data_IF_616383980830
#
_entry.id   IF_616383980830
#
_cell.length_a   1.000
_cell.length_b   1.000
_cell.length_c   1.000
_cell.angle_alpha   90.00
_cell.angle_beta   90.00
_cell.angle_gamma   90.00
#
_symmetry.space_group_name_H-M   'P 1'
#
loop_
_entity.id
_entity.type
_entity.pdbx_description
1 polymer ?
#
# COMPACT_ATOMS: atom_id res chain seq x y z
N UNK A 1 -19.53 0.04 -8.58
CA UNK A 1 -18.89 -1.14 -8.70
C UNK A 1 -17.33 -1.19 -8.05
N UNK A 2 -17.16 -2.28 -7.64
CA UNK A 2 -15.94 -2.63 -7.02
C UNK A 2 -14.92 -3.51 -7.26
N UNK A 3 -13.46 -2.81 -7.64
CA UNK A 3 -12.40 -3.64 -8.28
C UNK A 3 -11.40 -4.13 -6.79
N UNK A 4 -11.60 -5.64 -6.90
CA UNK A 4 -10.83 -5.95 -5.95
C UNK A 4 -9.73 -6.83 -6.16
N UNK A 5 -8.89 -6.90 -5.99
CA UNK A 5 -7.78 -7.90 -6.46
C UNK A 5 -6.79 -7.78 -7.58
N UNK A 6 -5.48 -8.12 -7.48
CA UNK A 6 -4.76 -7.74 -8.81
C UNK A 6 -4.28 -6.58 -8.43
N UNK A 7 -3.79 -5.74 -9.92
CA UNK A 7 -3.49 -4.60 -9.97
C UNK A 7 -4.58 -3.97 -11.32
N UNK A 8 -5.38 -2.86 -10.81
CA UNK A 8 -5.78 -2.15 -11.78
C UNK A 8 -5.28 -1.61 -12.94
N UNK A 9 -4.44 -0.94 -12.15
CA UNK A 9 -3.60 -0.35 -13.72
C UNK A 9 -2.40 -0.89 -14.59
N UNK A 10 -2.74 -2.65 -14.14
CA UNK A 10 -1.88 -2.98 -15.50
C UNK A 10 -3.05 -4.17 -16.09
N UNK A 11 -3.81 -3.61 -15.74
CA UNK A 11 -5.04 -4.87 -16.61
C UNK A 11 -5.65 -3.89 -17.82
N UNK A 12 -5.27 -4.08 -19.13
CA UNK A 12 -6.33 -3.59 -20.35
C UNK A 12 -7.25 -4.46 -20.50
N UNK A 13 -8.11 -4.92 -19.74
CA UNK A 13 -9.46 -5.33 -19.61
C UNK A 13 -9.56 -4.31 -18.45
N UNK A 14 -9.44 -4.18 -17.12
CA UNK A 14 -10.51 -2.70 -16.53
C UNK A 14 -9.96 -1.68 -17.19
N UNK A 15 -9.49 -1.30 -17.88
CA UNK A 15 -9.63 0.35 -18.88
C UNK A 15 -10.58 -0.10 -19.55
N UNK A 16 -11.00 -1.16 -20.25
CA UNK A 16 -12.23 -1.30 -21.24
C UNK A 16 -13.44 -1.32 -20.55
N UNK A 17 -13.49 -1.98 -19.36
CA UNK A 17 -14.49 -1.88 -18.57
C UNK A 17 -14.71 -0.75 -17.87
N UNK A 18 -13.87 0.13 -17.54
CA UNK A 18 -14.37 1.87 -17.28
C UNK A 18 -14.83 2.76 -18.35
N UNK A 19 -14.42 2.27 -19.82
CA UNK A 19 -14.85 3.39 -20.79
C UNK A 19 -16.46 2.16 -20.90
N UNK A 20 -16.88 1.23 -20.39
CA UNK A 20 -18.42 0.66 -20.78
C UNK A 20 -18.77 0.56 -19.59
N UNK A 21 -18.94 1.09 -18.43
CA UNK A 21 -19.52 1.38 -17.28
C UNK A 21 -21.26 1.59 -17.37
N UNK A 22 -22.04 0.66 -17.16
CA UNK A 22 -23.59 0.67 -17.33
C UNK A 22 -24.74 2.38 -16.71
N UNK A 23 -24.97 2.90 -17.10
CA UNK A 23 -25.88 4.43 -16.76
C UNK A 23 -25.91 4.22 -15.07
N UNK A 24 -26.58 3.09 -14.76
CA UNK A 24 -27.01 3.16 -13.38
C UNK A 24 -26.14 2.78 -12.40
N UNK A 25 -24.65 3.29 -12.77
CA UNK A 25 -23.73 2.86 -11.56
C UNK A 25 -23.22 4.33 -11.67
N UNK A 26 -23.17 4.46 -9.73
CA UNK A 26 -23.02 6.37 -9.44
C UNK A 26 -21.84 5.85 -8.80
N UNK A 27 -20.99 4.95 -8.14
CA UNK A 27 -19.91 4.63 -7.74
C UNK A 27 -18.76 3.74 -8.05
N UNK A 28 -17.33 3.90 -8.60
CA UNK A 28 -16.31 2.91 -8.33
C UNK A 28 -15.37 3.14 -7.26
N UNK A 29 -15.08 2.12 -7.21
CA UNK A 29 -14.24 1.79 -5.98
C UNK A 29 -12.79 1.21 -6.92
N UNK A 30 -11.94 1.21 -6.19
CA UNK A 30 -10.47 0.45 -6.92
C UNK A 30 -10.00 0.61 -5.08
N UNK A 31 -9.13 -0.29 -5.66
CA UNK A 31 -7.48 -0.71 -4.89
C UNK A 31 -6.33 -0.59 -5.41
N UNK A 32 -5.02 0.13 -5.57
CA UNK A 32 -4.09 0.10 -6.60
C UNK A 32 -2.95 0.26 -5.73
N UNK A 33 -1.83 -0.71 -6.38
CA UNK A 33 -0.40 -0.50 -5.85
C UNK A 33 0.10 1.04 -5.85
N UNK A 34 -0.09 2.08 -6.94
CA UNK A 34 -0.06 3.19 -6.97
C UNK A 34 1.26 2.89 -7.75
N UNK A 35 1.56 2.44 -8.78
CA UNK A 35 2.60 2.24 -10.17
C UNK A 35 2.65 3.29 -10.87
N UNK A 36 0.63 3.57 -10.91
CA UNK A 36 1.04 4.25 -11.89
C UNK A 36 -0.79 4.85 -11.62
N UNK A 37 -1.25 5.88 -12.46
CA UNK A 37 -2.36 6.64 -12.52
C UNK A 37 -3.45 5.81 -13.15
N UNK A 38 -4.54 5.72 -13.25
CA UNK A 38 -5.48 5.20 -14.64
C UNK A 38 -6.09 6.30 -14.95
N UNK A 39 -5.49 6.79 -16.36
CA UNK A 39 -5.71 8.22 -17.04
C UNK A 39 -7.78 7.85 -17.37
N UNK A 40 -8.21 7.08 -17.64
CA UNK A 40 -9.42 6.43 -17.77
C UNK A 40 -10.88 6.90 -16.62
N UNK A 41 -9.89 7.11 -15.17
CA UNK A 41 -10.99 7.79 -14.53
C UNK A 41 -11.52 9.06 -14.62
N UNK A 42 -10.37 10.15 -15.43
CA UNK A 42 -10.97 11.19 -15.78
C UNK A 42 -12.21 11.16 -16.75
N UNK A 43 -12.59 10.02 -17.62
CA UNK A 43 -13.58 9.76 -18.53
C UNK A 43 -15.31 9.16 -17.73
N UNK A 44 -14.80 8.48 -16.61
CA UNK A 44 -15.62 8.02 -15.55
C UNK A 44 -16.16 9.60 -14.64
N UNK A 45 -15.51 9.67 -14.17
CA UNK A 45 -16.03 11.37 -13.34
C UNK A 45 -16.51 12.41 -14.47
N UNK A 46 -15.86 12.77 -15.72
CA UNK A 46 -17.03 13.34 -16.46
C UNK A 46 -18.20 12.81 -16.94
N UNK A 47 -18.24 11.59 -16.54
CA UNK A 47 -20.22 11.25 -16.27
C UNK A 47 -20.59 11.33 -15.03
N UNK A 48 -20.13 12.21 -14.49
CA UNK A 48 -20.66 12.78 -12.98
C UNK A 48 -20.90 10.84 -12.30
N UNK A 49 -20.07 10.14 -12.44
CA UNK A 49 -19.84 8.91 -11.46
C UNK A 49 -18.74 9.16 -10.07
N UNK A 50 -18.79 9.15 -9.04
CA UNK A 50 -18.12 9.56 -8.08
C UNK A 50 -16.90 8.12 -7.81
N UNK A 51 -15.66 8.21 -8.09
CA UNK A 51 -14.34 7.97 -7.61
C UNK A 51 -13.94 7.54 -6.38
N UNK A 52 -13.70 6.63 -5.86
CA UNK A 52 -12.79 5.91 -4.68
C UNK A 52 -11.59 5.74 -4.97
N UNK A 53 -10.47 6.05 -5.11
CA UNK A 53 -9.09 5.24 -5.41
C UNK A 53 -8.24 4.93 -3.62
N UNK A 54 -8.32 3.80 -3.52
CA UNK A 54 -7.54 3.27 -2.05
C UNK A 54 -5.90 2.86 -2.34
N UNK A 55 -5.25 3.76 -2.26
CA UNK A 55 -3.61 3.73 -2.38
C UNK A 55 -3.37 3.31 -1.38
N UNK A 56 -2.68 1.67 -1.86
CA UNK A 56 -1.59 1.01 -0.90
C UNK A 56 -0.51 1.79 -0.19
N UNK A 57 -0.33 1.54 0.55
CA UNK A 57 0.93 2.71 0.99
C UNK A 57 1.82 2.09 2.47
N UNK A 58 2.66 1.09 1.76
CA UNK A 58 3.45 0.51 3.46
C UNK A 58 4.71 0.72 3.45
N UNK A 59 4.86 1.36 3.57
CA UNK A 59 6.64 2.63 3.81
C UNK A 59 6.53 3.95 3.10
N UNK A 60 7.70 4.33 3.91
CA UNK A 60 7.83 5.65 3.32
C UNK A 60 9.65 5.55 2.69
N UNK A 61 9.97 6.03 2.05
CA UNK A 61 11.80 5.98 1.21
C UNK A 61 11.87 4.38 1.27
N UNK A 62 13.08 4.22 1.89
CA UNK A 62 13.71 3.00 1.53
C UNK A 62 12.71 1.65 2.15
N UNK A 63 11.97 1.45 3.22
CA UNK A 63 10.55 1.00 3.11
C UNK A 63 9.72 0.62 2.48
N UNK A 64 9.23 1.51 2.02
CA UNK A 64 7.97 1.35 0.41
C UNK A 64 8.94 0.51 -0.63
N UNK A 65 10.32 1.05 -1.05
CA UNK A 65 10.95 0.42 -2.30
C UNK A 65 11.06 -0.75 -2.12
N UNK A 66 11.14 -1.19 -0.68
CA UNK A 66 11.50 -3.20 -0.27
C UNK A 66 9.93 -3.80 -0.39
N UNK A 67 9.00 -3.18 0.44
CA UNK A 67 7.57 -3.39 0.68
C UNK A 67 7.02 -3.86 -0.48
N UNK A 68 6.49 -2.47 -1.38
CA UNK A 68 5.58 -2.64 -2.62
C UNK A 68 6.96 -2.73 -3.80
N UNK A 69 8.24 -3.48 -3.95
CA UNK A 69 8.81 -3.68 -4.77
C UNK A 69 7.93 -4.17 -6.10
N UNK A 70 8.11 -4.16 -7.06
CA UNK A 70 9.50 -3.07 -7.62
C UNK A 70 9.00 -1.60 -7.59
N UNK A 71 8.08 -1.09 -6.97
CA UNK A 71 7.54 0.36 -7.22
C UNK A 71 8.73 1.01 -6.23
N UNK A 72 9.32 2.39 -6.85
CA UNK A 72 10.11 2.73 -6.55
C UNK A 72 9.45 3.94 -5.67
N UNK A 73 9.57 4.62 -4.67
CA UNK A 73 9.12 5.69 -3.72
C UNK A 73 9.04 6.86 -4.52
N UNK A 74 10.02 7.05 -5.41
CA UNK A 74 10.04 8.67 -5.90
C UNK A 74 9.30 8.53 -7.04
N UNK A 75 8.53 7.40 -7.50
CA UNK A 75 7.59 7.12 -8.46
C UNK A 75 6.34 7.06 -7.78
N UNK A 76 6.35 6.33 -7.29
CA UNK A 76 5.00 6.44 -6.37
C UNK A 76 4.29 7.64 -5.67
N UNK A 77 5.46 8.78 -5.12
CA UNK A 77 4.76 10.21 -5.19
C UNK A 77 4.36 10.17 -6.16
N UNK A 78 5.09 10.54 -7.28
CA UNK A 78 4.79 11.23 -8.25
C UNK A 78 2.65 10.37 -8.98
N UNK A 79 2.82 9.67 -8.91
CA UNK A 79 1.20 8.93 -8.50
C UNK A 79 0.53 9.53 -8.16
N UNK A 80 0.72 9.79 -7.05
CA UNK A 80 -0.25 10.52 -5.79
C UNK A 80 -0.48 11.70 -5.86
N UNK A 81 0.44 12.82 -6.12
CA UNK A 81 0.53 13.78 -6.80
C UNK A 81 0.07 13.85 -7.98
N UNK A 82 -0.33 13.21 -9.33
CA UNK A 82 -1.29 12.71 -9.90
C UNK A 82 -2.63 12.79 -9.93
N UNK A 83 -3.17 11.93 -8.96
CA UNK A 83 -4.02 11.38 -8.20
C UNK A 83 -4.76 13.13 -7.93
N UNK A 84 -4.28 13.73 -6.76
CA UNK A 84 -4.41 15.22 -6.53
C UNK A 84 -5.13 16.14 -7.26
N UNK A 85 -3.39 16.27 -8.24
CA UNK A 85 -4.48 17.17 -9.30
C UNK A 85 -5.08 16.82 -9.74
N UNK A 86 -5.99 15.56 -10.17
CA UNK A 86 -6.91 14.96 -10.96
C UNK A 86 -8.08 15.46 -9.35
N UNK A 87 -8.31 15.24 -8.12
CA UNK A 87 -9.28 15.18 -7.28
C UNK A 87 -9.55 17.28 -6.96
N UNK A 88 -8.44 17.66 -7.48
CA UNK A 88 -8.10 19.39 -7.51
C UNK A 88 -9.64 19.75 -8.81
N UNK A 89 -9.59 18.95 -9.49
CA UNK A 89 -10.23 19.46 -11.21
C UNK A 89 -11.78 18.56 -10.76
N UNK A 90 -11.44 17.33 -10.17
CA UNK A 90 -13.00 16.81 -10.00
C UNK A 90 -13.24 16.17 -8.36
N UNK A 91 -14.31 16.91 -8.24
CA UNK A 91 -14.72 16.37 -6.40
C UNK A 91 -15.12 15.57 -6.51
N UNK A 92 -15.54 14.76 -7.31
CA UNK A 92 -16.16 13.40 -6.85
C UNK A 92 -15.16 12.27 -7.04
N UNK A 93 -13.68 12.60 -7.28
CA UNK A 93 -12.42 11.93 -6.76
C UNK A 93 -12.34 11.82 -5.62
N UNK A 94 -12.30 10.61 -4.70
CA UNK A 94 -11.77 10.69 -3.30
C UNK A 94 -10.39 9.81 -3.32
N UNK A 95 -9.51 9.99 -2.65
CA UNK A 95 -8.68 9.58 -2.06
C UNK A 95 -8.00 9.12 -0.67
N UNK A 96 -7.83 7.71 -0.63
CA UNK A 96 -7.70 7.11 0.84
C UNK A 96 -6.13 5.94 0.86
N UNK A 97 -5.55 5.89 1.43
CA UNK A 97 -4.73 5.25 1.74
C UNK A 97 -4.62 4.29 2.73
N UNK A 98 -4.25 3.14 2.16
CA UNK A 98 -4.46 1.79 3.12
C UNK A 98 -3.06 1.43 3.52
N UNK A 99 -2.79 0.82 4.45
CA UNK A 99 -1.52 0.36 5.00
C UNK A 99 -1.92 -1.49 5.63
N UNK A 100 -1.00 -1.95 5.07
CA UNK A 100 -0.98 -3.58 5.59
C UNK A 100 0.43 -3.77 6.41
N UNK A 101 -0.17 -3.35 8.25
CA UNK A 101 0.94 -3.26 9.04
C UNK A 101 2.05 -4.68 9.03
N UNK A 102 3.02 -5.15 8.83
CA UNK A 102 3.74 -6.28 9.11
C UNK A 102 4.90 -5.86 9.95
N UNK A 103 5.41 -6.99 10.18
CA UNK A 103 7.00 -7.02 10.83
C UNK A 103 7.72 -6.09 10.15
N UNK A 104 7.70 -6.13 8.68
CA UNK A 104 8.64 -5.07 8.24
C UNK A 104 8.29 -3.32 7.98
N UNK A 105 7.45 -3.18 8.36
CA UNK A 105 6.88 -1.47 8.40
C UNK A 105 6.33 -1.01 9.30
N UNK A 106 6.39 -1.90 10.65
CA UNK A 106 5.79 -1.68 11.67
C UNK A 106 6.47 -0.08 12.60
N UNK A 107 7.74 -0.16 11.93
CA UNK A 107 8.71 0.97 12.57
C UNK A 107 8.60 2.10 12.01
N UNK A 108 7.96 2.07 10.74
CA UNK A 108 7.60 2.98 9.54
C UNK A 108 6.31 3.62 9.50
N UNK A 109 5.28 3.10 10.47
CA UNK A 109 3.57 3.56 10.52
C UNK A 109 3.87 5.15 11.13
N UNK A 110 4.72 5.46 12.20
CA UNK A 110 4.11 6.77 11.96
C UNK A 110 4.59 7.80 11.05
N UNK A 111 6.35 7.77 10.14
CA UNK A 111 6.20 8.13 9.46
C UNK A 111 5.17 8.19 8.09
N UNK A 112 4.08 7.18 7.98
CA UNK A 112 2.95 6.52 7.30
C UNK A 112 2.39 7.81 7.27
N UNK A 113 1.51 7.87 8.70
CA UNK A 113 0.60 8.52 9.34
C UNK A 113 1.32 10.20 8.97
N UNK A 114 2.16 10.51 9.19
CA UNK A 114 2.42 11.76 9.02
C UNK A 114 2.50 12.45 7.56
N UNK A 115 3.22 11.24 6.36
CA UNK A 115 2.97 11.42 5.32
C UNK A 115 1.35 11.77 4.83
N UNK A 116 0.48 11.20 5.30
CA UNK A 116 -0.93 10.87 4.98
C UNK A 116 -1.51 12.44 5.39
N UNK A 117 -1.08 12.61 6.44
CA UNK A 117 -1.72 13.52 6.83
C UNK A 117 -0.97 15.28 6.13
N UNK A 118 0.27 15.23 5.97
CA UNK A 118 1.10 16.19 4.91
C UNK A 118 0.07 16.05 3.45
N UNK A 119 0.00 15.19 3.22
CA UNK A 119 -0.90 15.40 1.88
C UNK A 119 -2.65 15.83 1.68
N UNK A 120 -2.97 15.60 3.17
CA UNK A 120 -4.35 15.65 3.74
C UNK A 120 -5.26 14.35 2.47
N UNK A 121 -4.61 13.17 2.99
CA UNK A 121 -5.32 12.29 2.22
C UNK A 121 -5.66 11.20 3.45
N UNK A 122 -7.27 11.19 3.57
CA UNK A 122 -7.38 9.96 4.98
C UNK A 122 -6.53 8.86 4.91
N UNK A 123 -6.13 8.15 5.86
CA UNK A 123 -5.26 6.73 6.22
C UNK A 123 -5.80 6.23 6.81
N UNK A 124 -6.04 4.90 6.79
CA UNK A 124 -6.77 3.60 7.76
C UNK A 124 -5.12 2.09 7.45
N UNK A 125 -5.45 1.73 8.47
CA UNK A 125 -4.53 0.48 8.01
C UNK A 125 -5.11 -0.68 9.05
N UNK A 126 -4.52 -1.94 8.80
CA UNK A 126 -5.04 -3.33 9.46
C UNK A 126 -3.35 -4.05 9.63
N UNK A 127 -3.24 -4.88 10.62
CA UNK A 127 -2.42 -5.89 10.98
C UNK A 127 -2.48 -6.82 10.34
N UNK A 128 -1.60 -7.52 9.86
CA UNK A 128 -1.13 -8.34 8.44
C UNK A 128 -1.50 -9.70 9.06
N UNK A 129 -2.87 -10.56 9.11
CA UNK A 129 -2.90 -11.92 9.47
C UNK A 129 -1.54 -13.00 8.94
N UNK A 130 -1.67 -13.08 7.65
CA UNK A 130 -1.16 -13.90 6.40
C UNK A 130 -0.44 -13.40 5.03
N UNK A 131 1.14 -14.05 5.32
CA UNK A 131 2.08 -14.80 6.05
C UNK A 131 1.65 -15.08 7.58
N UNK A 132 1.94 -15.14 8.49
CA UNK A 132 2.11 -15.36 9.77
C UNK A 132 3.51 -15.06 9.98
N UNK A 133 4.69 -15.39 9.51
CA UNK A 133 6.08 -14.94 9.28
C UNK A 133 5.42 -13.47 9.48
N UNK A 134 5.36 -12.73 8.77
CA UNK A 134 5.32 -11.45 8.67
C UNK A 134 4.24 -10.68 10.08
N UNK A 135 3.42 -11.35 10.46
CA UNK A 135 2.37 -10.68 11.50
C UNK A 135 3.24 -9.86 12.86
N UNK A 136 2.94 -9.10 12.57
CA UNK A 136 3.57 -8.30 13.98
C UNK A 136 3.48 -8.83 15.29
N UNK A 137 2.29 -9.82 15.66
CA UNK A 137 1.81 -10.51 16.86
C UNK A 137 3.69 -11.32 16.74
N UNK A 138 4.00 -12.07 16.51
CA UNK A 138 5.37 -12.51 16.94
C UNK A 138 6.69 -11.78 17.04
N UNK A 139 7.10 -12.60 18.37
CA UNK A 139 8.50 -11.82 18.37
C UNK A 139 9.46 -11.82 17.05
N UNK A 140 9.94 -11.12 17.14
CA UNK A 140 11.12 -10.71 15.83
C UNK A 140 11.76 -9.27 16.17
N UNK A 141 13.35 -9.43 15.65
CA UNK A 141 13.96 -8.27 16.17
C UNK A 141 13.36 -6.92 15.62
N UNK A 142 12.48 -6.62 14.01
CA UNK A 142 11.76 -6.11 13.56
C UNK A 142 10.37 -5.68 14.96
N UNK A 143 10.27 -6.44 15.35
CA UNK A 143 8.74 -5.82 15.98
C UNK A 143 9.51 -5.49 17.57
N UNK A 144 10.63 -6.24 17.88
CA UNK A 144 10.99 -5.79 19.24
C UNK A 144 11.75 -3.64 19.47
N UNK A 145 11.75 -3.19 18.01
CA UNK A 145 11.85 -1.56 18.01
C UNK A 145 10.39 -1.30 17.63
N UNK A 146 9.36 -1.54 17.54
CA UNK A 146 8.58 -0.91 17.19
C UNK A 146 7.17 -0.39 18.45
N UNK A 147 7.63 0.99 18.98
CA UNK A 147 7.11 1.71 20.43
C UNK A 147 5.26 1.57 19.53
N UNK A 148 4.64 1.06 18.24
CA UNK A 148 3.29 1.07 18.28
C UNK A 148 2.82 -0.60 18.80
N UNK A 149 3.06 -1.37 19.11
CA UNK A 149 3.16 -2.91 19.19
C UNK A 149 3.17 -2.68 20.73
N UNK A 150 1.38 -2.90 21.61
CA UNK A 150 1.19 -3.39 23.04
C UNK A 150 1.90 -4.39 23.75
N UNK A 151 2.86 -4.67 24.39
CA UNK A 151 3.33 -5.93 24.89
C UNK A 151 1.76 -7.48 24.79
N UNK A 152 0.97 -6.73 24.90
CA UNK A 152 0.28 -8.07 25.02
C UNK A 152 -0.58 -7.99 23.82
N UNK A 153 -0.01 -7.33 22.36
CA UNK A 153 -0.24 -7.67 21.18
C UNK A 153 0.92 -8.48 20.59
N UNK A 154 2.16 -9.09 21.47
CA UNK A 154 3.11 -10.04 20.68
C UNK A 154 2.79 -11.14 21.67
N UNK A 155 2.93 -12.08 20.85
CA UNK A 155 2.75 -13.70 21.57
C UNK A 155 4.25 -13.94 22.26
N UNK A 156 4.21 -13.77 23.25
CA UNK A 156 5.38 -14.66 24.35
C UNK A 156 6.46 -15.47 24.09
N UNK A 157 6.12 -16.76 23.20
CA UNK A 157 5.89 -17.83 23.08
C UNK A 157 6.20 -18.39 21.88
N UNK A 158 6.49 -17.46 20.77
CA UNK A 158 6.25 -17.12 19.38
C UNK A 158 7.66 -16.51 19.02
N UNK A 159 8.77 -17.02 19.23
CA UNK A 159 10.05 -16.14 17.89
C UNK A 159 9.93 -17.25 16.28
N UNK A 160 9.46 -15.88 15.39
CA UNK A 160 9.73 -16.56 14.42
C UNK A 160 10.51 -15.79 13.66
N UNK A 161 12.60 -15.52 14.24
CA UNK A 161 13.34 -14.91 13.50
C UNK A 161 13.83 -15.59 11.94
N UNK A 162 14.48 -16.84 12.93
CA UNK A 162 14.53 -17.69 11.62
C UNK A 162 13.57 -17.91 10.58
N UNK A 163 12.72 -17.93 10.69
CA UNK A 163 11.56 -18.20 9.52
C UNK A 163 11.46 -17.11 8.98
N UNK A 164 11.65 -15.84 9.67
CA UNK A 164 11.37 -14.55 8.86
C UNK A 164 12.55 -14.44 7.92
N UNK A 165 13.99 -14.95 8.61
CA UNK A 165 15.27 -14.69 7.79
C UNK A 165 15.20 -15.75 6.21
N UNK A 166 14.70 -16.87 6.47
CA UNK A 166 14.21 -17.74 5.36
C UNK A 166 13.31 -17.16 4.39
N UNK A 167 12.31 -16.47 4.63
CA UNK A 167 11.51 -15.83 4.11
C UNK A 167 12.13 -14.63 3.04
N UNK A 168 12.71 -13.74 3.96
CA UNK A 168 13.70 -12.61 3.58
C UNK A 168 14.33 -13.05 1.70
N UNK A 169 15.42 -13.89 2.63
CA UNK A 169 16.68 -14.36 1.90
C UNK A 169 15.71 -15.10 0.53
N UNK A 170 14.51 -15.68 1.00
CA UNK A 170 13.79 -16.43 -0.52
C UNK A 170 13.29 -14.99 -1.37
N UNK A 171 12.96 -13.98 -0.88
CA UNK A 171 12.41 -12.63 -1.37
C UNK A 171 13.42 -12.01 -2.18
N UNK A 172 14.28 -11.93 -1.67
CA UNK A 172 15.80 -11.04 -1.85
C UNK A 172 16.22 -11.87 -3.04
N UNK A 173 16.66 -13.28 -2.66
CA UNK A 173 16.66 -13.82 -4.12
C UNK A 173 16.15 -14.14 -5.55
N UNK A 174 14.47 -13.66 -4.90
CA UNK A 174 13.80 -13.46 -6.70
C UNK A 174 13.44 -12.48 -6.68
N UNK A 175 13.46 -11.64 -6.18
CA UNK A 175 14.20 -10.01 -6.67
C UNK A 175 15.43 -9.66 -7.07
N UNK A 176 16.38 -10.05 -6.76
CA UNK A 176 17.56 -9.80 -7.32
C UNK A 176 17.92 -8.45 -6.40
N UNK A 177 17.60 -8.38 -4.74
CA UNK A 177 17.93 -7.48 -3.86
C UNK A 177 18.40 -8.14 -2.77
N UNK A 178 18.43 -7.07 -2.05
CA UNK A 178 19.33 -7.57 -0.45
C UNK A 178 18.55 -6.11 0.53
N UNK A 179 17.86 -7.03 1.41
CA UNK A 179 17.08 -6.61 2.74
C UNK A 179 17.64 -4.91 3.36
N UNK A 180 19.09 -5.42 3.38
CA UNK A 180 20.04 -4.38 3.82
C UNK A 180 20.49 -3.24 3.06
N UNK A 181 20.05 -3.14 2.50
CA UNK A 181 19.92 -2.16 1.52
C UNK A 181 18.64 -0.84 1.30
N UNK A 182 17.76 -1.14 2.37
CA UNK A 182 16.88 -0.51 2.67
C UNK A 182 16.54 -0.58 4.23
N UNK A 183 17.11 -1.19 5.05
CA UNK A 183 16.89 -1.34 6.00
C UNK A 183 18.22 -1.12 7.29
N UNK A 184 18.77 -0.01 7.20
CA UNK A 184 20.17 0.34 7.77
C UNK A 184 20.62 -0.34 9.13
N UNK A 185 19.67 -0.80 9.79
CA UNK A 185 19.84 -1.55 11.06
C UNK A 185 19.81 -3.09 11.39
N UNK A 186 20.16 -3.49 9.84
CA UNK A 186 20.41 -5.20 10.05
C UNK A 186 21.56 -5.09 9.04
#
# INVERSE_FOLDING_TARGET
>A
FDVNGGEPTASKNYKKILKQLPDNVKIVRMNTNGSRMISELEEVLQRNIMVIVTLSLDGIGDTHDYTRWPIKWKDYIKTVDAYQDLQKKYKLLQLDFWTTVSCLNIENLEHIIEYARQKNIPHDWAFLDQPSVLNVRYKNRFTERASHISPSQIATDNDNQEELERFIARQDKLRKINIKDYYKFL
#
